data_IF_855750762648
#
_entry.id   IF_855750762648
#
_cell.length_a   1.000
_cell.length_b   1.000
_cell.length_c   1.000
_cell.angle_alpha   90.00
_cell.angle_beta   90.00
_cell.angle_gamma   90.00
#
_symmetry.space_group_name_H-M   'P 1'
#
loop_
_entity.id
_entity.type
_entity.pdbx_description
1 polymer ?
#
# COMPACT_ATOMS: atom_id res chain seq x y z
N UNK A 1 4.28 4.29 4.23
CA UNK A 1 4.24 3.36 3.83
C UNK A 1 5.31 2.14 2.49
N UNK A 2 5.14 1.28 2.70
CA UNK A 2 6.40 0.38 2.13
C UNK A 2 5.29 -0.93 1.51
N UNK A 3 6.35 -1.67 0.38
CA UNK A 3 5.76 -2.77 -0.43
C UNK A 3 6.69 -3.88 -0.09
N UNK A 4 6.15 -4.77 0.40
CA UNK A 4 6.53 -6.11 0.53
C UNK A 4 6.49 -7.17 -0.21
N UNK A 5 7.79 -7.51 -1.31
CA UNK A 5 7.75 -8.45 -1.78
C UNK A 5 9.03 -8.55 -2.94
N UNK A 6 8.97 -9.01 -4.28
CA UNK A 6 7.71 -10.16 -4.39
C UNK A 6 8.08 -11.84 -3.49
N UNK A 7 6.49 -12.05 -3.40
CA UNK A 7 6.36 -13.37 -2.71
C UNK A 7 5.96 -14.35 -3.89
N UNK A 8 5.85 -15.63 -3.30
CA UNK A 8 5.19 -16.32 -4.39
C UNK A 8 3.82 -16.69 -4.77
N UNK A 9 3.91 -16.15 -5.94
CA UNK A 9 2.61 -15.47 -6.94
C UNK A 9 0.98 -16.66 -6.57
N UNK A 10 0.38 -15.85 -5.65
CA UNK A 10 -0.99 -16.55 -5.61
C UNK A 10 -1.80 -17.07 -6.78
N UNK A 11 -2.92 -17.74 -6.59
CA UNK A 11 -3.18 -18.59 -8.09
C UNK A 11 -4.37 -17.64 -8.64
N UNK A 12 -4.66 -16.10 -7.93
CA UNK A 12 -5.14 -14.87 -8.65
C UNK A 12 -4.34 -14.03 -9.09
N UNK A 13 -2.83 -14.45 -9.18
CA UNK A 13 -1.97 -13.33 -9.73
C UNK A 13 -1.59 -12.13 -9.09
N UNK A 14 -1.36 -12.30 -6.98
CA UNK A 14 -0.89 -11.23 -6.38
C UNK A 14 0.44 -11.56 -5.71
N UNK A 15 1.69 -10.64 -5.85
CA UNK A 15 2.76 -11.11 -5.92
C UNK A 15 3.66 -10.08 -4.92
N UNK A 16 2.69 -9.15 -4.49
CA UNK A 16 3.49 -7.59 -3.28
C UNK A 16 1.95 -7.76 -2.61
N UNK A 17 2.78 -6.93 -1.05
CA UNK A 17 1.59 -6.60 -0.42
C UNK A 17 2.11 -4.96 0.03
N UNK A 18 1.07 -4.23 -0.06
CA UNK A 18 1.17 -2.78 0.23
C UNK A 18 1.22 -2.50 1.27
N UNK A 19 1.71 -2.05 2.27
CA UNK A 19 1.50 -1.50 3.75
C UNK A 19 1.53 -0.28 4.25
N UNK A 20 0.31 0.00 4.69
CA UNK A 20 0.65 1.78 5.27
C UNK A 20 0.03 1.96 6.79
N UNK A 21 0.73 2.22 7.32
CA UNK A 21 0.65 2.31 8.94
C UNK A 21 0.70 3.93 8.79
N UNK A 22 -0.35 4.39 9.99
CA UNK A 22 -0.51 5.09 10.59
C UNK A 22 0.59 5.57 11.90
N UNK A 23 1.47 6.77 11.71
CA UNK A 23 2.23 6.97 12.26
C UNK A 23 2.68 7.21 13.93
N UNK A 24 1.49 7.59 14.04
CA UNK A 24 0.69 7.93 15.49
C UNK A 24 -0.19 7.07 16.28
N UNK A 25 -1.51 6.20 15.61
CA UNK A 25 -1.94 5.28 16.27
C UNK A 25 -1.83 3.65 16.16
N UNK A 26 -0.08 3.95 15.22
CA UNK A 26 0.56 2.25 14.71
C UNK A 26 -0.25 1.42 14.20
N UNK A 27 -1.70 1.99 13.99
CA UNK A 27 -2.92 1.14 13.14
C UNK A 27 -2.27 0.97 11.70
N UNK A 28 -1.93 -0.63 11.07
CA UNK A 28 -1.86 -0.81 10.01
C UNK A 28 -3.09 -2.01 9.05
N UNK A 29 -2.75 -0.99 7.50
CA UNK A 29 -3.55 -1.53 7.03
C UNK A 29 -2.55 -2.31 5.81
N UNK A 30 -2.70 -3.49 5.51
CA UNK A 30 -2.15 -4.59 4.29
C UNK A 30 -3.01 -5.21 3.03
N UNK A 31 -2.76 -4.50 1.79
CA UNK A 31 -3.19 -4.61 0.39
C UNK A 31 -2.32 -5.85 -0.44
N UNK A 32 -2.66 -6.75 -0.88
CA UNK A 32 -2.64 -7.48 -2.09
C UNK A 32 -2.59 -6.91 -3.29
N UNK A 33 -1.20 -6.69 -3.69
CA UNK A 33 -0.94 -6.13 -5.42
C UNK A 33 -0.60 -7.04 -6.14
N UNK A 34 -1.02 -6.70 -7.53
CA UNK A 34 0.00 -7.58 -8.78
C UNK A 34 0.77 -7.46 -9.68
N UNK A 35 1.02 -5.69 -8.84
CA UNK A 35 1.73 -4.97 -9.74
C UNK A 35 2.28 -3.63 -8.77
N UNK A 36 3.55 -3.26 -8.84
CA UNK A 36 4.11 -2.24 -7.70
C UNK A 36 4.23 -0.66 -8.26
N UNK A 37 3.50 -0.42 -9.77
CA UNK A 37 3.09 0.65 -10.16
C UNK A 37 2.57 1.64 -9.27
N UNK A 38 2.77 2.90 -9.67
CA UNK A 38 2.89 4.26 -9.20
C UNK A 38 1.21 4.46 -9.37
N UNK A 39 0.39 3.90 -10.35
CA UNK A 39 -0.35 4.09 -10.37
C UNK A 39 -1.79 2.56 -9.62
N UNK A 40 -1.41 1.77 -9.71
CA UNK A 40 -1.63 0.95 -8.51
C UNK A 40 -1.46 1.15 -7.41
N UNK A 41 -0.57 1.67 -7.07
CA UNK A 41 -0.29 2.13 -5.39
C UNK A 41 -1.11 3.35 -4.65
N UNK A 42 -1.14 4.41 -5.57
CA UNK A 42 -2.24 5.69 -6.24
C UNK A 42 -3.64 4.77 -5.75
N UNK A 43 -4.09 4.27 -6.65
CA UNK A 43 -5.59 3.79 -6.62
C UNK A 43 -5.98 3.40 -5.37
N UNK A 44 -4.98 2.60 -4.69
CA UNK A 44 -5.23 1.75 -3.28
C UNK A 44 -5.14 3.00 -2.58
N UNK A 45 -4.54 3.63 -2.32
CA UNK A 45 -4.39 4.93 -1.34
C UNK A 45 -5.67 6.07 -1.22
N UNK A 46 -6.14 6.21 -2.63
CA UNK A 46 -7.11 6.77 -2.72
C UNK A 46 -8.60 6.18 -2.25
N UNK A 47 -8.59 4.82 -2.43
CA UNK A 47 -10.07 4.10 -2.60
C UNK A 47 -9.94 3.37 -0.76
N UNK A 48 -9.01 3.29 -0.34
CA UNK A 48 -8.81 2.35 1.19
C UNK A 48 -7.95 3.02 2.01
N UNK A 49 -7.44 4.40 1.69
CA UNK A 49 -7.21 5.21 2.73
C UNK A 49 -7.84 6.40 2.70
N UNK A 50 -8.08 7.36 1.55
CA UNK A 50 -8.48 8.84 1.64
C UNK A 50 -10.52 9.11 1.84
N UNK A 51 -10.69 7.43 1.22
CA UNK A 51 -11.87 7.46 1.17
C UNK A 51 -12.41 7.02 2.76
N UNK A 52 -11.65 6.27 3.57
CA UNK A 52 -12.00 5.80 5.10
C UNK A 52 -11.60 7.03 5.99
N UNK A 53 -10.30 7.35 5.83
CA UNK A 53 -9.21 8.40 7.19
C UNK A 53 -9.35 9.50 6.53
N UNK A 54 -9.79 10.04 5.26
CA UNK A 54 -9.44 11.47 4.95
C UNK A 54 -7.92 11.47 4.26
N UNK A 55 -7.68 12.75 3.71
CA UNK A 55 -6.44 13.09 2.94
C UNK A 55 -5.17 13.03 4.06
N UNK A 56 -3.91 12.32 4.22
CA UNK A 56 -2.97 12.49 5.13
C UNK A 56 -2.06 13.75 4.47
N UNK A 57 -1.75 14.47 6.00
CA UNK A 57 -0.72 15.66 5.55
C UNK A 57 0.49 15.38 4.68
N UNK A 58 1.32 13.98 5.45
CA UNK A 58 2.61 13.51 4.87
C UNK A 58 2.50 11.88 4.46
N UNK A 59 3.13 11.51 3.67
CA UNK A 59 2.89 10.32 3.27
C UNK A 59 5.08 10.50 3.66
N UNK A 60 5.34 9.08 4.35
CA UNK A 60 6.53 8.87 4.36
C UNK A 60 6.58 7.26 3.49
N UNK A 61 7.06 7.21 2.60
CA UNK A 61 7.73 5.95 1.97
C UNK A 61 9.04 5.80 1.95
N UNK A 62 9.29 4.74 1.11
CA UNK A 62 11.10 4.58 0.84
C UNK A 62 11.27 5.14 -0.61
N UNK A 63 12.19 5.28 -1.41
CA UNK A 63 12.83 4.82 -2.33
C UNK A 63 12.40 4.02 -3.28
N UNK A 64 11.16 3.16 -3.38
CA UNK A 64 11.18 2.10 -3.87
C UNK A 64 11.74 2.17 -5.55
N UNK A 65 12.00 1.49 -6.15
CA UNK A 65 12.40 1.16 -7.60
C UNK A 65 11.04 1.11 -8.44
#
# INVERSE_FOLDING_TARGET
MDIAGPFTKSDSGFEYILVMVCAFTKFALAFALKSTTAEVVAEIVIKRWISLFGVMEFILSDRGK
#
